data_IF_297428439040
#
_entry.id   IF_297428439040
#
_cell.length_a   1.000
_cell.length_b   1.000
_cell.length_c   1.000
_cell.angle_alpha   90.00
_cell.angle_beta   90.00
_cell.angle_gamma   90.00
#
_symmetry.space_group_name_H-M   'P 1'
#
loop_
_entity.id
_entity.type
_entity.pdbx_description
1 polymer ?
#
# COMPACT_ATOMS: atom_id res chain seq x y z
N UNK A 1 28.73 -0.70 1.32
CA UNK A 1 27.50 -0.59 2.30
C UNK A 1 25.93 0.43 2.25
N UNK A 2 26.41 1.77 1.12
CA UNK A 2 25.13 2.31 0.89
C UNK A 2 24.66 1.39 -0.44
N UNK A 3 25.01 1.06 -1.32
CA UNK A 3 24.54 0.07 -2.18
C UNK A 3 23.91 -0.88 -2.18
N UNK A 4 24.70 -1.20 -0.76
CA UNK A 4 23.78 -3.08 -0.48
C UNK A 4 22.19 -1.94 -0.09
N UNK A 5 22.47 -1.23 0.78
CA UNK A 5 21.01 -0.80 1.75
C UNK A 5 20.09 -0.42 -0.24
N UNK A 6 20.75 0.72 -0.83
CA UNK A 6 20.01 1.21 -1.83
C UNK A 6 19.36 -0.54 -3.14
N UNK A 7 19.80 -1.22 -3.41
CA UNK A 7 19.39 -2.63 -3.47
C UNK A 7 18.14 -2.58 -2.96
N UNK A 8 18.59 -3.30 -1.56
CA UNK A 8 17.65 -3.82 -1.10
C UNK A 8 16.59 -2.75 -0.77
N UNK A 9 16.61 -1.45 -0.58
CA UNK A 9 15.26 -0.62 -0.51
C UNK A 9 14.57 -0.54 -1.33
N UNK A 10 15.11 -0.73 -2.95
CA UNK A 10 14.58 -0.57 -3.77
C UNK A 10 13.60 -1.81 -4.47
N UNK A 11 14.45 -2.74 -4.32
CA UNK A 11 14.26 -4.21 -4.41
C UNK A 11 12.55 -4.56 -3.53
N UNK A 12 12.54 -4.27 -2.19
CA UNK A 12 11.62 -4.36 -0.92
C UNK A 12 10.31 -3.28 -1.35
N UNK A 13 10.60 -2.15 -1.86
CA UNK A 13 9.90 -1.10 -2.44
C UNK A 13 9.08 -1.42 -3.13
N UNK A 14 9.85 -1.41 -4.63
CA UNK A 14 9.29 -2.47 -5.80
C UNK A 14 8.51 -3.39 -5.99
N UNK A 15 8.71 -4.10 -5.06
CA UNK A 15 7.99 -5.64 -4.91
C UNK A 15 6.56 -5.01 -4.25
N UNK A 16 6.92 -4.59 -3.07
CA UNK A 16 5.50 -3.92 -2.26
C UNK A 16 5.08 -3.10 -3.18
N UNK A 17 4.90 -2.35 -3.65
CA UNK A 17 4.62 -1.40 -4.93
C UNK A 17 3.67 -2.29 -6.32
N UNK A 18 4.39 -2.95 -6.54
CA UNK A 18 4.03 -3.92 -7.76
C UNK A 18 2.97 -5.07 -7.17
N UNK A 19 3.10 -5.26 -5.78
CA UNK A 19 1.83 -6.22 -5.14
C UNK A 19 0.68 -5.79 -5.09
N UNK A 20 0.74 -4.24 -4.49
CA UNK A 20 -0.50 -3.27 -4.43
C UNK A 20 -0.96 -3.35 -5.75
N UNK A 21 -0.20 -2.59 -6.63
CA UNK A 21 -0.61 -2.55 -8.45
C UNK A 21 -1.47 -3.83 -8.58
N UNK A 22 -1.03 -4.98 -8.41
CA UNK A 22 -1.20 -6.50 -8.84
C UNK A 22 -2.89 -6.59 -8.36
N UNK A 23 -2.56 -6.13 -7.21
CA UNK A 23 -4.02 -6.54 -6.46
C UNK A 23 -5.31 -5.84 -6.67
N UNK A 24 -4.73 -4.16 -7.60
CA UNK A 24 -5.57 -3.34 -7.71
C UNK A 24 -5.93 -3.65 -9.03
N UNK A 25 -5.08 -3.89 -9.92
CA UNK A 25 -4.98 -3.94 -11.84
C UNK A 25 -5.46 -5.14 -12.09
N UNK A 26 -5.44 -6.42 -11.59
CA UNK A 26 -5.95 -7.66 -11.94
C UNK A 26 -6.29 -8.36 -11.01
N UNK A 27 -6.33 -8.56 -9.30
CA UNK A 27 -6.97 -9.42 -8.84
C UNK A 27 -8.63 -8.97 -8.21
N UNK A 28 -8.47 -7.36 -7.73
CA UNK A 28 -9.63 -6.73 -7.87
C UNK A 28 -10.60 -6.66 -8.40
N UNK A 29 -10.52 -6.89 -10.07
CA UNK A 29 -11.48 -6.96 -11.59
C UNK A 29 -11.66 -8.78 -11.34
N UNK A 30 -10.55 -9.33 -11.20
CA UNK A 30 -10.98 -11.13 -11.12
C UNK A 30 -11.73 -11.21 -10.28
N UNK A 31 -11.81 -10.75 -8.83
CA UNK A 31 -12.81 -11.40 -8.14
C UNK A 31 -14.31 -10.60 -8.29
N UNK A 32 -14.33 -9.73 -8.76
CA UNK A 32 -15.57 -8.45 -8.45
C UNK A 32 -16.45 -9.59 -9.83
N UNK A 33 -15.92 -10.46 -10.55
CA UNK A 33 -16.45 -11.25 -11.57
C UNK A 33 -17.21 -12.56 -10.53
N UNK A 34 -16.50 -12.84 -9.87
CA UNK A 34 -16.96 -14.67 -8.80
C UNK A 34 -18.03 -14.02 -8.55
N UNK A 35 -19.08 -15.27 -7.77
CA UNK A 35 -19.91 -15.51 -7.30
C UNK A 35 -19.96 -14.84 -6.01
N UNK A 36 -21.11 -14.30 -4.92
CA UNK A 36 -20.68 -13.37 -4.17
C UNK A 36 -20.18 -14.49 -2.87
N UNK A 37 -20.33 -15.48 -2.92
CA UNK A 37 -19.45 -17.03 -2.03
C UNK A 37 -18.16 -16.97 -2.00
N UNK A 38 -17.82 -17.27 -3.60
CA UNK A 38 -16.72 -17.70 -3.54
C UNK A 38 -15.81 -16.11 -4.01
N UNK A 39 -16.10 -15.06 -3.91
CA UNK A 39 -15.84 -13.64 -3.86
C UNK A 39 -14.95 -13.34 -2.38
N UNK A 40 -15.86 -13.47 -1.52
CA UNK A 40 -15.81 -13.18 0.23
C UNK A 40 -14.99 -14.72 0.53
N UNK A 41 -14.96 -15.78 0.07
CA UNK A 41 -13.96 -16.88 0.11
C UNK A 41 -12.79 -16.23 -0.40
N UNK A 42 -12.54 -15.73 -1.19
CA UNK A 42 -10.84 -15.49 -2.07
C UNK A 42 -10.43 -13.89 -0.99
N UNK A 43 -11.29 -13.25 -0.77
CA UNK A 43 -11.03 -12.23 -0.02
C UNK A 43 -10.12 -12.42 1.45
N UNK A 44 -11.09 -13.48 1.78
CA UNK A 44 -10.49 -13.70 3.12
C UNK A 44 -9.48 -14.15 3.27
N UNK A 45 -9.12 -15.34 2.25
CA UNK A 45 -7.77 -15.94 2.15
C UNK A 45 -6.75 -14.81 1.51
N UNK A 46 -6.59 -13.96 0.56
CA UNK A 46 -5.87 -12.95 0.49
C UNK A 46 -5.99 -11.65 1.92
N UNK A 47 -7.28 -11.35 2.59
CA UNK A 47 -7.18 -10.93 3.92
C UNK A 47 -6.05 -11.65 4.77
N UNK A 48 -6.12 -12.52 4.68
CA UNK A 48 -5.42 -13.54 6.10
C UNK A 48 -3.76 -13.87 5.98
N UNK A 49 -3.41 -13.53 4.35
CA UNK A 49 -1.97 -13.79 4.28
C UNK A 49 -1.41 -12.21 4.02
N UNK A 50 -1.92 -11.62 2.88
CA UNK A 50 -1.43 -10.22 3.13
C UNK A 50 -1.98 -9.55 4.33
N UNK A 51 -3.09 -9.41 4.61
CA UNK A 51 -3.69 -8.52 6.04
C UNK A 51 -2.21 -8.96 7.28
N UNK A 52 -1.52 -10.20 7.30
CA UNK A 52 -0.43 -10.28 8.30
C UNK A 52 0.63 -9.67 8.03
N UNK A 53 1.30 -9.91 6.44
CA UNK A 53 2.97 -9.63 5.96
C UNK A 53 2.61 -7.97 5.81
N UNK A 54 1.51 -7.56 5.73
CA UNK A 54 1.58 -5.95 5.10
C UNK A 54 2.32 -4.69 5.95
N UNK A 55 1.68 -4.62 7.05
CA UNK A 55 1.52 -3.77 7.95
C UNK A 55 3.42 -3.76 8.58
N UNK A 56 3.67 -5.06 8.56
CA UNK A 56 5.51 -4.92 9.08
C UNK A 56 6.13 -4.40 7.35
N UNK A 57 5.94 -5.38 6.27
CA UNK A 57 6.65 -4.62 4.99
C UNK A 57 6.31 -3.56 4.82
N UNK A 58 4.97 -2.29 5.25
CA UNK A 58 5.14 -1.18 4.90
C UNK A 58 6.27 -0.27 5.94
N UNK A 59 5.80 -0.97 7.41
CA UNK A 59 6.49 -0.20 8.53
C UNK A 59 8.36 -0.48 8.02
N UNK A 60 8.75 -1.68 7.52
CA UNK A 60 10.21 -2.04 7.40
C UNK A 60 10.89 -0.93 5.90
N UNK A 61 9.49 -1.21 4.97
CA UNK A 61 10.40 -0.02 3.69
C UNK A 61 10.03 1.43 4.14
N UNK A 62 9.53 1.87 5.14
CA UNK A 62 9.25 2.89 5.86
C UNK A 62 10.70 3.44 6.26
N UNK A 63 11.13 2.31 7.24
CA UNK A 63 12.60 2.43 7.64
C UNK A 63 13.69 2.27 7.18
N UNK A 64 13.62 1.32 6.01
CA UNK A 64 14.55 1.61 4.79
C UNK A 64 14.76 2.90 4.04
N UNK A 65 13.47 3.87 4.21
CA UNK A 65 13.54 5.36 3.24
C UNK A 65 14.36 6.17 4.12
N UNK A 66 13.58 6.00 5.31
CA UNK A 66 14.18 7.15 6.80
C UNK A 66 15.63 7.00 6.73
N UNK A 67 16.36 5.50 6.67
CA UNK A 67 17.71 5.46 6.65
C UNK A 67 18.64 5.91 5.58
N UNK A 68 18.02 5.84 4.56
CA UNK A 68 18.54 6.30 3.23
C UNK A 68 18.75 7.76 3.22
N UNK A 69 17.61 8.33 3.81
CA UNK A 69 17.42 9.90 3.96
C UNK A 69 18.70 10.55 4.75
N UNK A 70 18.67 9.49 6.25
CA UNK A 70 19.54 9.69 7.06
C UNK A 70 21.26 9.96 6.18
N UNK A 71 21.19 8.89 5.76
CA UNK A 71 22.85 8.70 5.44
C UNK A 71 23.09 9.05 4.25
N UNK A 72 22.02 10.13 3.05
CA UNK A 72 22.11 10.40 2.26
C UNK A 72 22.28 12.45 2.56
N UNK A 73 22.08 12.82 3.99
CA UNK A 73 21.70 13.95 4.14
C UNK A 73 22.49 14.91 3.57
N UNK A 74 23.80 14.78 3.64
CA UNK A 74 25.06 15.80 2.91
C UNK A 74 24.60 16.10 1.42
N UNK A 75 23.69 15.36 0.62
CA UNK A 75 23.22 15.39 -0.90
C UNK A 75 22.71 16.23 -0.86
N UNK A 76 22.41 17.37 -2.43
CA UNK A 76 21.14 17.85 -2.58
C UNK A 76 19.97 16.77 -2.71
N UNK A 77 20.09 15.63 -3.19
CA UNK A 77 19.46 14.66 -3.09
C UNK A 77 18.38 14.63 -2.15
N UNK A 78 18.18 14.65 -0.74
CA UNK A 78 17.68 14.76 0.57
C UNK A 78 16.44 15.14 0.85
N UNK A 79 15.81 16.28 -0.03
CA UNK A 79 14.45 16.76 -0.41
C UNK A 79 13.49 15.49 -0.98
N UNK A 80 14.12 14.69 -1.93
CA UNK A 80 13.80 13.78 -2.09
C UNK A 80 13.31 13.08 -1.95
N UNK A 81 14.25 12.26 -1.11
CA UNK A 81 13.98 11.25 -0.23
C UNK A 81 13.12 11.23 1.09
N UNK A 82 13.71 12.51 1.59
CA UNK A 82 12.64 13.37 2.76
C UNK A 82 11.19 13.35 2.33
N UNK A 83 10.70 13.68 1.17
CA UNK A 83 9.45 13.84 0.13
C UNK A 83 8.89 12.50 0.22
N UNK A 84 9.67 11.51 -0.08
CA UNK A 84 9.13 9.95 -0.28
C UNK A 84 8.84 9.39 0.55
N UNK A 85 9.49 9.37 1.94
CA UNK A 85 9.34 9.57 3.16
C UNK A 85 8.01 9.61 3.86
N UNK A 86 7.89 10.90 3.74
CA UNK A 86 6.64 11.83 4.07
C UNK A 86 5.36 11.00 3.38
N UNK A 87 5.44 10.97 2.16
CA UNK A 87 4.08 9.78 1.20
C UNK A 87 4.47 8.56 1.71
N UNK A 88 5.02 8.41 2.29
CA UNK A 88 4.95 6.96 2.47
C UNK A 88 4.39 6.55 3.94
N UNK A 89 4.67 7.47 4.66
CA UNK A 89 4.37 8.27 6.32
C UNK A 89 2.98 7.73 6.18
N UNK A 90 2.65 9.45 5.35
CA UNK A 90 1.03 9.65 4.59
C UNK A 90 -0.12 8.09 4.33
N UNK A 91 0.81 7.26 3.97
CA UNK A 91 0.28 6.27 3.39
C UNK A 91 -0.22 5.08 4.40
N UNK A 92 0.27 5.30 4.85
CA UNK A 92 0.66 4.31 6.13
C UNK A 92 -0.34 4.69 7.50
N UNK A 93 -0.58 6.11 7.88
CA UNK A 93 -1.60 6.80 8.66
C UNK A 93 -3.10 6.70 7.63
N UNK A 94 -3.01 6.72 6.20
CA UNK A 94 -4.55 6.65 5.69
C UNK A 94 -4.34 5.26 5.75
N UNK A 95 -4.06 4.39 5.50
CA UNK A 95 -4.66 3.07 6.13
C UNK A 95 -4.95 2.75 6.83
N UNK A 96 -3.95 2.58 8.11
CA UNK A 96 -4.63 2.60 9.63
C UNK A 96 -5.88 3.32 9.47
N UNK A 97 -6.37 4.78 9.36
CA UNK A 97 -7.49 5.11 9.87
C UNK A 97 -8.34 5.12 8.63
N UNK A 98 -8.32 4.93 7.38
CA UNK A 98 -9.58 4.60 6.38
C UNK A 98 -9.46 3.12 6.08
N UNK A 99 -8.52 2.49 5.72
CA UNK A 99 -8.81 1.66 4.49
C UNK A 99 -8.93 0.09 5.74
N UNK A 100 -8.36 0.13 6.70
CA UNK A 100 -8.50 -0.42 7.74
C UNK A 100 -9.41 -0.92 8.66
N UNK A 101 -10.56 0.33 8.83
CA UNK A 101 -11.44 0.23 9.17
C UNK A 101 -12.51 -0.07 8.67
N UNK A 102 -13.05 0.30 7.40
CA UNK A 102 -13.31 0.20 6.09
C UNK A 102 -13.54 -1.20 5.67
N UNK A 103 -12.51 -2.04 5.27
CA UNK A 103 -12.47 -3.23 5.38
C UNK A 103 -12.68 -4.12 6.33
N UNK A 104 -12.56 -4.30 7.65
CA UNK A 104 -12.86 -4.64 8.76
C UNK A 104 -14.92 -4.43 8.81
N UNK A 105 -14.86 -3.29 8.41
CA UNK A 105 -16.45 -3.54 8.78
C UNK A 105 -17.41 -4.34 7.39
N UNK A 106 -16.44 -3.67 6.23
CA UNK A 106 -17.02 -5.09 5.42
C UNK A 106 -17.21 -6.20 5.13
N UNK A 107 -15.55 -6.90 5.74
CA UNK A 107 -15.72 -8.03 6.30
C UNK A 107 -16.77 -8.71 7.14
N UNK A 108 -16.98 -7.93 7.86
CA UNK A 108 -17.97 -8.07 9.01
C UNK A 108 -19.79 -7.80 8.69
N UNK A 109 -19.73 -7.76 7.61
CA UNK A 109 -21.13 -7.66 7.20
C UNK A 109 -22.13 -9.03 6.90
N UNK A 110 -23.30 -8.70 8.09
CA UNK A 110 -23.85 -9.72 7.88
C UNK A 110 -25.24 -9.06 7.09
N UNK A 111 -26.18 -10.48 6.68
CA UNK A 111 -27.04 -10.10 5.63
C UNK A 111 -28.21 -8.82 5.87
N UNK A 112 -27.95 -8.21 6.94
CA UNK A 112 -28.98 -7.51 7.45
C UNK A 112 -28.57 -5.53 6.78
N UNK A 113 -27.26 -5.94 6.36
CA UNK A 113 -27.02 -4.43 5.48
C UNK A 113 -27.66 -3.72 4.77
N UNK A 114 -27.84 -2.27 4.46
CA UNK A 114 -28.83 -1.87 3.80
C UNK A 114 -28.39 -1.91 2.56
N UNK A 115 -28.29 -2.75 1.37
CA UNK A 115 -27.43 -2.64 -0.07
C UNK A 115 -26.74 -0.88 -0.65
N UNK A 116 -27.38 -0.33 -0.50
CA UNK A 116 -26.97 1.41 -0.84
C UNK A 116 -25.78 1.98 0.12
N UNK A 117 -25.93 1.43 1.15
CA UNK A 117 -24.85 2.13 2.24
C UNK A 117 -23.32 0.91 1.90
N UNK A 118 -23.83 -0.31 1.45
CA UNK A 118 -22.68 -1.07 1.48
C UNK A 118 -21.93 -0.58 0.10
N UNK A 119 -22.67 -0.59 -1.24
CA UNK A 119 -21.67 0.10 -2.18
C UNK A 119 -21.19 1.29 -2.00
N UNK A 120 -21.45 2.17 -1.23
CA UNK A 120 -21.21 3.65 -0.86
C UNK A 120 -19.78 3.80 -0.43
N UNK A 121 -19.41 2.88 0.50
CA UNK A 121 -18.41 2.12 1.14
C UNK A 121 -17.50 1.74 0.26
N UNK A 122 -17.86 0.76 -0.39
CA UNK A 122 -17.25 -0.38 -1.30
C UNK A 122 -16.26 0.62 -2.14
N UNK A 123 -16.81 1.49 -3.16
CA UNK A 123 -16.52 2.34 -3.78
C UNK A 123 -15.47 3.42 -3.22
N UNK A 124 -15.93 4.01 -1.96
CA UNK A 124 -15.08 4.78 -1.25
C UNK A 124 -13.10 4.15 -0.81
N UNK A 125 -13.92 2.92 -0.05
CA UNK A 125 -12.48 2.13 -0.49
C UNK A 125 -11.66 1.84 -1.27
N UNK A 126 -12.30 1.74 -2.65
CA UNK A 126 -11.57 1.29 -3.72
C UNK A 126 -11.12 2.88 -4.20
N UNK A 127 -11.36 3.95 -4.12
CA UNK A 127 -10.99 4.67 -4.56
C UNK A 127 -9.92 5.71 -3.58
N UNK A 128 -9.71 5.25 -2.25
CA UNK A 128 -9.08 5.14 -1.20
C UNK A 128 -7.77 4.64 -1.93
N UNK A 129 -7.59 2.81 -2.06
CA UNK A 129 -6.79 1.81 -2.39
C UNK A 129 -6.24 2.26 -3.60
N UNK A 130 -6.75 3.03 -4.73
CA UNK A 130 -6.10 3.30 -5.67
C UNK A 130 -5.50 4.36 -5.28
N UNK A 131 -6.18 5.51 -4.86
CA UNK A 131 -4.72 6.67 -4.21
C UNK A 131 -3.53 6.58 -3.53
N UNK A 132 -3.84 5.32 -2.96
CA UNK A 132 -2.72 4.64 -2.19
C UNK A 132 -2.11 4.33 -2.96
N UNK A 133 -2.21 3.33 -4.42
CA UNK A 133 -1.27 2.41 -5.20
C UNK A 133 -0.77 3.95 -5.77
N UNK A 134 -1.28 4.96 -6.19
CA UNK A 134 -0.48 6.38 -6.74
C UNK A 134 0.26 6.90 -5.98
N UNK A 135 0.11 7.07 -4.44
CA UNK A 135 0.92 7.44 -4.08
C UNK A 135 2.46 6.48 -3.83
N UNK A 136 2.27 5.40 -3.71
CA UNK A 136 3.46 4.25 -3.49
C UNK A 136 4.27 4.61 -4.81
N UNK A 137 3.35 4.69 -5.80
CA UNK A 137 3.99 4.72 -6.83
C UNK A 137 5.03 5.96 -7.20
N UNK A 138 4.32 6.66 -6.52
CA UNK A 138 4.91 7.99 -6.71
C UNK A 138 6.17 8.40 -5.65
N UNK A 139 5.81 7.79 -4.25
CA UNK A 139 6.83 7.96 -3.47
C UNK A 139 8.61 7.03 -4.28
N UNK A 140 8.16 5.71 -4.82
CA UNK A 140 8.84 5.08 -4.82
C UNK A 140 9.76 5.63 -6.55
N UNK A 141 9.21 6.50 -7.33
CA UNK A 141 10.23 7.21 -8.33
C UNK A 141 10.95 8.29 -7.70
N UNK A 142 10.24 8.61 -6.73
CA UNK A 142 11.26 9.93 -5.72
C UNK A 142 12.38 9.20 -5.29
N UNK A 143 11.99 7.85 -4.96
CA UNK A 143 13.43 7.19 -4.27
C UNK A 143 14.48 7.15 -5.43
N UNK A 144 14.06 6.53 -6.88
CA UNK A 144 14.72 6.02 -7.53
C UNK A 144 15.86 7.32 -8.19
N UNK A 145 14.90 8.01 -7.95
CA UNK A 145 15.09 9.53 -8.74
C UNK A 145 16.42 10.06 -8.04
N UNK A 146 15.99 10.35 -6.51
CA UNK A 146 17.30 10.51 -5.09
C UNK A 146 18.24 9.97 -5.00
N UNK A 147 17.94 8.47 -5.35
CA UNK A 147 19.35 7.49 -5.50
C UNK A 147 20.23 7.38 -6.85
N UNK A 148 19.82 8.01 -7.82
CA UNK A 148 20.60 8.08 -8.93
C UNK A 148 21.35 9.52 -8.99
N UNK A 149 21.09 10.69 -8.45
CA UNK A 149 21.80 11.76 -8.17
C UNK A 149 22.57 12.15 -7.02
#
# INVERSE_FOLDING_TARGET
MILFLSVVTILSIGLMVGTEFAVWAFINPILEKLDEQARAHAVRLFAATLGKIMPFWYAGNFLLLVIEAILLRAQPVIGLLATASGIWAAVIVLTLIFLVPINNRLARQDASWILPEADRQHRRWDAMHRARVVALGAAFVLLLIGLRG
#
